data_IF_517316992113
#
_entry.id   IF_517316992113
#
_cell.length_a   1.000
_cell.length_b   1.000
_cell.length_c   1.000
_cell.angle_alpha   90.00
_cell.angle_beta   90.00
_cell.angle_gamma   90.00
#
_symmetry.space_group_name_H-M   'P 1'
#
loop_
_entity.id
_entity.type
_entity.pdbx_description
1 polymer ?
#
# COMPACT_ATOMS: atom_id res chain seq x y z
N UNK A 1 -14.43 12.77 80.37
CA UNK A 1 -14.68 13.41 78.91
C UNK A 1 -14.01 13.84 77.80
N UNK A 2 -13.17 14.67 78.42
CA UNK A 2 -12.03 15.21 77.73
C UNK A 2 -10.93 14.26 76.61
N UNK A 3 -10.68 13.33 77.86
CA UNK A 3 -9.67 11.99 77.13
C UNK A 3 -10.40 11.17 75.99
N UNK A 4 -11.57 10.97 76.04
CA UNK A 4 -12.05 10.18 75.23
C UNK A 4 -12.17 11.04 73.46
N UNK A 5 -12.85 12.40 74.00
CA UNK A 5 -12.72 13.38 73.00
C UNK A 5 -10.96 13.64 72.01
N UNK A 6 -10.44 13.79 72.84
CA UNK A 6 -9.32 14.10 72.59
C UNK A 6 -8.52 12.80 71.51
N UNK A 7 -8.74 11.25 72.09
CA UNK A 7 -8.63 9.93 71.53
C UNK A 7 -9.71 9.76 70.21
N UNK A 8 -10.83 10.53 70.53
CA UNK A 8 -11.68 10.10 69.12
C UNK A 8 -11.47 10.88 67.76
N UNK A 9 -10.64 12.36 68.42
CA UNK A 9 -10.57 13.11 67.51
C UNK A 9 -8.42 12.70 66.87
N UNK A 10 -7.82 12.04 67.32
CA UNK A 10 -6.76 11.51 67.11
C UNK A 10 -6.93 10.30 65.79
N UNK A 11 -8.06 9.41 66.25
CA UNK A 11 -8.63 8.51 65.52
C UNK A 11 -9.24 8.63 64.16
N UNK A 12 -10.26 10.05 64.46
CA UNK A 12 -10.40 10.39 63.07
C UNK A 12 -9.57 10.98 62.17
N UNK A 13 -8.61 11.54 62.83
CA UNK A 13 -7.50 12.62 61.68
C UNK A 13 -6.69 11.27 61.50
N UNK A 14 -5.53 10.46 62.10
CA UNK A 14 -5.49 9.35 61.59
C UNK A 14 -6.45 8.45 60.72
N UNK A 15 -7.69 8.29 60.54
CA UNK A 15 -8.50 7.87 59.54
C UNK A 15 -8.32 8.39 58.33
N UNK A 16 -9.07 9.71 58.41
CA UNK A 16 -8.33 10.94 57.21
C UNK A 16 -7.21 11.02 56.39
N UNK A 17 -6.37 10.91 57.46
CA UNK A 17 -4.48 10.68 56.82
C UNK A 17 -4.44 9.39 56.25
N UNK A 18 -4.55 8.32 56.27
CA UNK A 18 -4.82 7.08 55.90
C UNK A 18 -5.56 7.26 54.82
N UNK A 19 -6.44 7.91 54.22
CA UNK A 19 -7.84 7.65 53.30
C UNK A 19 -7.19 8.45 52.70
N UNK A 20 -6.41 9.80 52.49
CA UNK A 20 -5.59 10.59 51.91
C UNK A 20 -4.62 10.15 51.01
N UNK A 21 -3.28 9.37 51.72
CA UNK A 21 -2.53 8.60 52.01
C UNK A 21 -2.86 7.84 50.60
N UNK A 22 -3.85 6.79 50.49
CA UNK A 22 -4.31 5.81 49.57
C UNK A 22 -4.37 6.46 48.27
N UNK A 23 -3.42 6.43 47.39
CA UNK A 23 -3.65 6.37 45.56
C UNK A 23 -3.76 5.33 44.59
N UNK A 24 -4.50 4.71 43.54
CA UNK A 24 -4.47 4.23 42.90
C UNK A 24 -3.51 4.22 41.66
N UNK A 25 -2.42 3.70 41.35
CA UNK A 25 -2.28 3.69 39.81
C UNK A 25 -2.44 2.55 38.83
N UNK A 26 -2.68 3.29 38.15
CA UNK A 26 -3.65 2.00 36.61
C UNK A 26 -2.47 1.72 36.53
N UNK A 27 -2.96 0.06 35.85
CA UNK A 27 -2.15 -0.88 35.30
C UNK A 27 -0.93 -0.20 34.27
N UNK A 28 -1.26 0.35 33.33
CA UNK A 28 -0.49 1.32 32.33
C UNK A 28 0.31 2.48 33.04
N UNK A 29 0.34 2.60 33.86
CA UNK A 29 1.06 3.89 34.58
C UNK A 29 2.07 3.50 35.77
N UNK A 30 2.97 4.18 35.75
CA UNK A 30 3.86 4.17 36.93
C UNK A 30 3.96 5.66 37.70
N UNK A 31 4.24 5.07 38.65
CA UNK A 31 4.13 6.59 39.98
C UNK A 31 5.65 6.66 40.28
N UNK A 32 6.08 7.98 39.99
CA UNK A 32 7.18 8.40 40.23
C UNK A 32 6.76 9.45 41.82
N UNK A 33 7.49 9.09 42.87
CA UNK A 33 7.28 9.36 44.06
C UNK A 33 8.27 10.62 44.33
N UNK A 34 7.43 11.72 44.30
CA UNK A 34 8.58 13.08 44.84
C UNK A 34 8.01 13.19 46.37
N UNK A 35 9.40 13.14 47.39
CA UNK A 35 9.48 13.50 48.65
C UNK A 35 10.39 14.66 48.66
N UNK A 36 9.99 15.87 49.31
CA UNK A 36 10.34 16.99 49.68
C UNK A 36 11.28 17.51 48.10
N UNK A 37 10.74 17.34 46.91
CA UNK A 37 11.07 17.36 45.75
C UNK A 37 12.47 16.46 45.26
N UNK A 38 12.95 15.35 46.33
CA UNK A 38 13.89 14.34 46.03
C UNK A 38 12.80 12.91 45.31
N UNK A 39 13.31 13.14 44.29
CA UNK A 39 12.97 11.58 43.57
C UNK A 39 13.39 10.47 44.36
N UNK A 40 12.39 9.50 44.61
CA UNK A 40 12.27 8.36 45.34
C UNK A 40 13.22 7.23 44.16
N UNK A 41 13.99 6.48 44.49
CA UNK A 41 14.63 5.71 43.74
C UNK A 41 13.98 4.13 42.83
N UNK A 42 12.78 3.97 44.00
CA UNK A 42 12.03 3.30 43.05
C UNK A 42 11.01 3.66 42.88
N UNK A 43 10.71 3.14 41.77
CA UNK A 43 9.50 3.82 40.71
C UNK A 43 8.37 2.40 41.30
N UNK A 44 7.04 3.13 41.54
CA UNK A 44 6.06 2.73 41.77
C UNK A 44 5.16 1.86 40.72
N UNK A 45 4.91 0.41 41.03
CA UNK A 45 3.86 -0.36 40.06
C UNK A 45 2.74 0.60 40.44
N UNK A 46 1.35 -0.58 39.27
CA UNK A 46 0.26 -0.44 39.32
C UNK A 46 -0.29 -1.01 40.70
N UNK A 47 -1.43 -0.75 41.13
CA UNK A 47 -1.81 -1.02 42.43
C UNK A 47 -2.29 0.36 43.40
N UNK A 48 -2.63 -0.08 44.30
CA UNK A 48 -2.83 0.49 45.73
C UNK A 48 -1.13 1.14 46.10
N UNK A 49 -0.65 2.38 46.24
CA UNK A 49 0.21 3.22 47.11
C UNK A 49 0.17 3.96 47.85
N UNK A 50 0.89 4.10 48.89
CA UNK A 50 0.72 4.45 50.41
C UNK A 50 1.54 6.01 50.18
N UNK A 51 1.02 6.84 50.38
CA UNK A 51 1.78 8.27 50.37
C UNK A 51 1.78 9.10 51.26
N UNK A 52 2.94 9.90 51.53
CA UNK A 52 2.77 10.58 53.23
C UNK A 52 2.14 11.76 52.82
N UNK A 53 0.63 12.49 53.05
CA UNK A 53 -0.06 13.17 52.78
C UNK A 53 1.39 14.78 53.64
N UNK A 54 0.93 15.57 51.78
CA UNK A 54 2.17 16.89 52.57
C UNK A 54 3.58 16.76 52.41
N UNK A 55 3.84 15.19 52.67
CA UNK A 55 5.21 15.53 52.09
C UNK A 55 5.93 15.10 50.42
N UNK A 56 4.78 13.61 50.20
CA UNK A 56 5.09 13.10 49.17
C UNK A 56 4.12 13.33 47.59
N UNK A 57 4.73 13.63 46.44
CA UNK A 57 3.84 13.82 45.45
C UNK A 57 4.17 12.85 44.47
N UNK A 58 2.73 12.45 44.01
CA UNK A 58 2.85 11.15 43.16
C UNK A 58 3.02 11.91 41.70
N UNK A 59 3.48 11.87 40.54
CA UNK A 59 3.36 11.72 39.33
C UNK A 59 3.19 10.66 38.71
N UNK A 60 2.46 10.75 37.66
CA UNK A 60 2.18 9.70 36.59
C UNK A 60 2.26 9.40 35.48
N UNK A 61 2.84 8.30 34.91
CA UNK A 61 3.23 8.37 33.66
C UNK A 61 2.59 7.22 33.05
N UNK A 62 1.97 7.49 31.95
CA UNK A 62 1.95 6.58 30.78
C UNK A 62 2.78 6.07 29.91
N UNK A 63 3.07 4.29 30.24
CA UNK A 63 3.77 3.56 29.68
C UNK A 63 3.37 3.16 28.23
N UNK A 64 1.98 3.36 27.68
CA UNK A 64 1.21 3.02 26.97
C UNK A 64 2.31 3.36 25.57
N UNK A 65 2.20 2.90 24.16
CA UNK A 65 2.77 3.92 22.95
C UNK A 65 1.70 4.57 22.77
N UNK A 66 2.42 6.08 22.53
CA UNK A 66 1.26 7.30 22.24
C UNK A 66 1.94 7.70 20.44
N UNK A 67 0.93 8.28 20.00
CA UNK A 67 0.78 8.82 19.45
C UNK A 67 1.05 9.99 19.00
N UNK A 68 2.58 10.29 18.16
CA UNK A 68 2.52 11.78 18.30
C UNK A 68 2.42 12.64 17.22
N UNK A 69 1.68 13.33 16.43
CA UNK A 69 1.73 14.02 15.30
C UNK A 69 2.32 15.08 15.05
N UNK A 70 3.42 14.63 14.07
CA UNK A 70 4.06 15.99 13.37
C UNK A 70 3.64 16.44 12.40
N UNK A 71 3.34 18.25 12.65
CA UNK A 71 2.90 19.28 12.07
C UNK A 71 3.75 18.97 10.70
N UNK A 72 3.14 19.17 9.44
CA UNK A 72 3.51 19.64 8.17
C UNK A 72 4.65 20.50 8.04
N UNK A 73 5.79 20.42 7.57
CA UNK A 73 7.32 21.48 7.41
C UNK A 73 6.75 21.24 5.67
N UNK A 74 6.99 22.49 5.44
CA UNK A 74 7.52 23.33 4.42
C UNK A 74 9.06 22.80 4.41
N UNK A 75 9.79 22.43 2.83
CA UNK A 75 10.48 22.48 3.08
C UNK A 75 11.27 21.89 1.39
N UNK A 76 12.49 22.33 1.20
CA UNK A 76 13.34 22.31 -0.50
C UNK A 76 14.31 20.75 -0.50
N UNK A 77 13.67 19.84 -1.69
CA UNK A 77 14.49 18.39 -1.65
C UNK A 77 16.04 18.74 -1.98
N UNK A 78 16.40 17.53 -2.53
CA UNK A 78 17.26 17.69 -2.86
C UNK A 78 17.97 17.88 -4.29
N UNK A 79 16.67 17.63 -5.32
CA UNK A 79 16.14 17.95 -6.33
C UNK A 79 15.56 19.33 -6.74
N UNK A 80 15.37 20.46 -6.11
CA UNK A 80 15.07 21.34 -5.60
C UNK A 80 13.13 21.77 -5.65
N UNK A 81 12.69 20.47 -5.41
CA UNK A 81 11.55 20.66 -5.07
C UNK A 81 11.22 21.07 -3.92
N UNK A 82 9.87 21.74 -4.08
CA UNK A 82 9.44 22.48 -2.41
C UNK A 82 8.48 21.79 -2.57
N UNK A 83 8.34 20.78 -0.86
CA UNK A 83 6.99 20.14 -0.55
C UNK A 83 7.11 19.95 0.79
N UNK A 84 5.49 19.95 1.04
CA UNK A 84 4.98 19.84 1.95
C UNK A 84 5.11 18.46 2.77
N UNK A 85 5.43 18.18 3.66
CA UNK A 85 5.62 17.06 4.60
C UNK A 85 5.03 16.53 5.86
N UNK A 86 4.02 15.47 6.24
CA UNK A 86 3.63 15.49 7.26
C UNK A 86 4.44 13.90 8.30
N UNK A 87 4.42 13.89 9.10
CA UNK A 87 4.66 12.16 9.79
C UNK A 87 4.20 11.95 11.26
N UNK A 88 4.31 10.67 11.47
CA UNK A 88 3.83 10.58 13.09
C UNK A 88 4.63 9.39 13.72
N UNK A 89 4.91 10.14 14.97
CA UNK A 89 5.91 9.11 15.75
C UNK A 89 5.41 8.17 16.94
N UNK A 90 5.70 7.29 16.82
CA UNK A 90 5.38 6.30 17.41
C UNK A 90 5.84 5.92 18.95
N UNK A 91 5.65 6.11 19.96
CA UNK A 91 6.58 6.27 20.92
C UNK A 91 6.09 5.36 22.31
N UNK A 92 7.26 5.29 23.31
CA UNK A 92 6.55 4.49 24.33
C UNK A 92 7.42 5.27 25.53
N UNK A 93 7.14 5.72 26.69
CA UNK A 93 8.26 5.69 28.08
C UNK A 93 8.90 4.75 28.51
N UNK A 94 10.06 4.06 28.58
CA UNK A 94 10.93 2.90 29.20
C UNK A 94 11.33 3.13 30.70
N UNK A 95 11.61 4.36 30.67
CA UNK A 95 12.30 5.04 31.93
C UNK A 95 11.26 5.95 32.20
N UNK A 96 10.32 5.94 33.14
CA UNK A 96 9.55 7.28 33.87
C UNK A 96 10.88 7.84 34.44
N UNK A 97 11.57 7.86 35.52
CA UNK A 97 12.22 8.41 36.13
C UNK A 97 13.40 9.94 34.70
N UNK A 98 13.69 8.97 34.47
CA UNK A 98 14.55 9.97 33.04
C UNK A 98 13.53 10.78 32.65
N UNK A 99 12.24 10.58 31.87
CA UNK A 99 11.50 11.05 31.11
C UNK A 99 10.75 12.24 32.06
N UNK A 100 10.77 12.71 33.24
CA UNK A 100 10.43 13.41 34.08
C UNK A 100 11.35 14.39 34.66
N UNK A 101 12.68 13.57 35.14
CA UNK A 101 13.95 14.51 35.29
C UNK A 101 14.26 14.91 34.13
N UNK A 102 14.92 14.73 33.38
CA UNK A 102 15.58 14.76 32.47
C UNK A 102 14.93 16.42 31.46
N UNK A 103 13.98 15.82 31.48
CA UNK A 103 12.89 17.02 30.38
C UNK A 103 11.55 17.51 31.27
N UNK A 104 11.22 18.84 30.92
CA UNK A 104 10.04 19.39 31.51
C UNK A 104 8.85 18.44 31.11
N UNK A 105 8.61 19.01 29.80
CA UNK A 105 8.02 18.15 28.51
C UNK A 105 8.58 17.51 27.14
N UNK A 106 8.63 16.20 27.87
CA UNK A 106 9.38 15.20 26.94
C UNK A 106 8.37 15.40 25.36
N UNK A 107 7.03 15.48 25.43
CA UNK A 107 6.41 15.40 24.04
C UNK A 107 6.48 16.47 23.50
N UNK A 108 6.50 17.21 23.90
CA UNK A 108 7.28 19.13 23.18
C UNK A 108 8.72 18.65 22.35
N UNK A 109 9.38 18.45 23.60
CA UNK A 109 11.21 17.96 23.09
C UNK A 109 10.78 17.60 22.00
N UNK A 110 10.48 15.76 21.87
CA UNK A 110 10.42 15.06 20.84
C UNK A 110 9.65 15.16 19.60
N UNK A 111 8.69 16.66 19.57
CA UNK A 111 8.28 16.87 18.84
C UNK A 111 8.88 18.22 17.92
N UNK A 112 9.74 18.76 18.50
CA UNK A 112 10.84 19.52 18.29
C UNK A 112 11.93 18.99 17.54
N UNK A 113 12.06 17.92 17.88
CA UNK A 113 13.26 17.10 17.45
C UNK A 113 12.75 16.23 16.40
N UNK A 114 11.42 16.00 16.27
CA UNK A 114 10.96 14.96 15.27
C UNK A 114 10.63 16.20 13.73
N UNK A 115 10.52 17.20 14.01
CA UNK A 115 10.48 18.70 13.09
C UNK A 115 11.69 18.98 12.42
N UNK A 116 12.99 18.85 13.38
CA UNK A 116 13.72 19.32 12.59
C UNK A 116 14.77 18.18 11.85
N UNK A 117 14.17 16.67 12.57
CA UNK A 117 14.53 15.29 11.99
C UNK A 117 14.04 15.43 10.47
N UNK A 118 13.02 15.30 10.66
CA UNK A 118 11.61 15.95 9.72
C UNK A 118 12.03 17.09 8.42
N UNK A 119 12.91 18.10 8.62
CA UNK A 119 13.17 18.69 7.99
C UNK A 119 14.79 18.68 7.42
N UNK A 120 15.59 18.15 8.36
CA UNK A 120 16.84 17.32 7.68
C UNK A 120 16.45 16.14 6.80
N UNK A 121 15.74 15.61 6.92
CA UNK A 121 15.37 14.56 5.91
C UNK A 121 14.73 14.94 4.70
N UNK A 122 14.21 15.62 4.53
CA UNK A 122 13.49 16.65 3.19
C UNK A 122 14.53 17.27 2.28
N UNK A 123 15.52 18.19 3.15
CA UNK A 123 16.39 18.45 2.10
C UNK A 123 17.34 17.38 1.82
N UNK A 124 17.96 16.01 2.39
CA UNK A 124 18.77 15.06 1.76
C UNK A 124 17.90 13.85 0.76
N UNK A 125 17.03 13.91 0.69
CA UNK A 125 16.45 13.38 0.64
C UNK A 125 15.87 13.69 -1.07
N UNK A 126 15.84 13.08 -2.35
CA UNK A 126 14.88 13.34 -3.85
C UNK A 126 13.31 13.46 -3.59
N UNK A 127 12.85 13.83 -4.38
CA UNK A 127 11.01 13.95 -4.58
C UNK A 127 10.77 12.38 -4.30
N UNK A 128 11.41 11.58 -5.64
CA UNK A 128 11.25 10.26 -5.77
C UNK A 128 11.31 8.89 -4.45
N UNK A 129 12.57 9.57 -3.16
CA UNK A 129 12.85 8.73 -2.34
C UNK A 129 11.63 9.14 -1.39
N UNK A 130 10.74 10.31 -1.19
CA UNK A 130 9.88 10.59 -0.62
C UNK A 130 8.09 9.94 -0.98
N UNK A 131 8.01 9.56 -2.33
CA UNK A 131 6.57 8.66 -2.93
C UNK A 131 7.17 7.70 -3.04
N UNK A 132 8.31 6.74 -3.51
CA UNK A 132 8.37 5.52 -3.69
C UNK A 132 9.48 4.49 -2.41
N UNK A 133 10.20 5.20 -1.94
CA UNK A 133 11.26 4.18 -1.04
C UNK A 133 10.75 5.52 0.44
N UNK A 134 9.50 4.87 1.18
CA UNK A 134 9.12 5.31 2.10
C UNK A 134 9.87 4.50 3.33
N UNK A 135 10.18 3.48 3.14
CA UNK A 135 10.84 2.92 4.59
C UNK A 135 12.13 2.72 5.04
N UNK A 136 12.89 3.15 3.89
CA UNK A 136 14.54 3.80 3.90
C UNK A 136 14.22 5.64 4.84
N UNK A 137 13.11 6.22 4.66
CA UNK A 137 13.26 7.18 5.26
C UNK A 137 12.49 7.10 6.35
N UNK A 138 11.55 6.14 6.67
CA UNK A 138 11.36 6.25 8.12
C UNK A 138 12.08 5.76 8.60
N UNK A 139 13.28 4.61 8.86
CA UNK A 139 14.66 4.11 9.27
C UNK A 139 15.56 5.32 9.64
N UNK A 140 15.47 5.87 8.72
CA UNK A 140 16.58 7.55 8.83
C UNK A 140 16.30 7.92 9.83
N UNK A 141 14.67 8.46 9.56
CA UNK A 141 14.10 9.61 10.70
C UNK A 141 14.51 9.14 12.03
N UNK A 142 13.61 7.61 12.19
CA UNK A 142 13.69 6.63 13.58
C UNK A 142 15.56 7.27 14.36
N UNK A 143 16.68 6.66 13.56
CA UNK A 143 17.77 6.77 14.01
C UNK A 143 17.70 7.93 14.38
N UNK A 144 17.56 9.17 13.20
CA UNK A 144 18.01 10.88 13.71
C UNK A 144 16.85 10.91 15.73
N UNK A 145 16.15 10.17 15.36
CA UNK A 145 14.86 11.09 16.72
C UNK A 145 15.49 9.79 17.55
N UNK A 146 15.55 8.98 17.78
CA UNK A 146 16.22 7.70 18.22
C UNK A 146 17.22 8.02 19.89
N UNK A 147 18.53 8.89 19.35
CA UNK A 147 19.51 9.22 20.00
C UNK A 147 19.07 10.31 20.81
N UNK A 148 18.38 11.51 20.98
CA UNK A 148 18.06 12.03 21.95
C UNK A 148 17.05 11.35 22.82
N UNK A 149 16.26 10.62 22.18
CA UNK A 149 14.89 10.28 22.67
C UNK A 149 15.68 9.06 24.18
N UNK A 150 16.89 8.63 23.87
CA UNK A 150 17.06 7.45 25.02
C UNK A 150 17.83 8.31 25.80
N UNK A 151 18.25 9.61 26.12
CA UNK A 151 18.72 10.21 27.19
C UNK A 151 17.59 10.31 27.75
N UNK A 152 16.26 11.29 27.30
CA UNK A 152 14.94 10.93 27.93
C UNK A 152 14.28 10.07 28.47
N UNK A 153 15.01 8.75 28.23
CA UNK A 153 14.17 7.41 28.13
C UNK A 153 12.98 6.89 27.56
N UNK A 154 12.64 7.57 26.42
CA UNK A 154 11.82 6.92 25.82
C UNK A 154 12.02 6.61 24.43
N UNK A 155 11.45 5.41 24.78
CA UNK A 155 12.09 4.16 23.10
C UNK A 155 10.87 4.85 21.96
N UNK A 156 11.18 4.66 21.07
CA UNK A 156 10.73 5.29 19.27
C UNK A 156 10.17 3.43 18.64
N UNK A 157 8.94 3.47 18.87
CA UNK A 157 8.23 2.08 18.67
C UNK A 157 8.53 2.11 16.40
N UNK A 158 8.08 3.31 16.08
CA UNK A 158 8.09 3.66 14.41
C UNK A 158 7.63 4.64 14.73
N UNK A 159 8.41 5.34 13.16
CA UNK A 159 8.28 6.52 12.41
C UNK A 159 7.40 6.87 11.26
N UNK A 160 6.59 7.20 11.00
CA UNK A 160 5.98 6.78 9.38
C UNK A 160 5.67 8.63 9.01
N UNK A 161 6.34 8.72 7.57
CA UNK A 161 5.75 9.81 6.85
C UNK A 161 4.48 9.77 6.29
N UNK A 162 3.52 10.53 6.70
CA UNK A 162 1.88 10.22 6.19
C UNK A 162 1.60 10.56 4.66
N UNK A 163 2.10 12.24 4.41
CA UNK A 163 1.56 12.58 3.54
C UNK A 163 2.70 13.50 2.92
N UNK A 164 2.38 13.34 1.90
CA UNK A 164 3.85 14.57 1.05
C UNK A 164 2.99 15.51 0.33
N UNK A 165 2.37 16.71 0.04
CA UNK A 165 1.86 17.56 -1.08
C UNK A 165 2.78 18.26 -1.33
N UNK A 166 2.63 18.37 -2.40
CA UNK A 166 2.83 18.95 -3.75
C UNK A 166 2.31 19.88 -4.34
N UNK A 167 2.66 21.16 -4.63
CA UNK A 167 2.63 22.19 -5.75
C UNK A 167 1.75 22.11 -6.60
N UNK A 168 0.41 22.69 -6.55
CA UNK A 168 -0.93 21.97 -7.89
C UNK A 168 -0.36 21.69 -9.16
N UNK A 169 0.75 22.49 -9.93
CA UNK A 169 1.98 23.28 -11.20
C UNK A 169 2.39 21.41 -11.44
N UNK A 170 3.10 21.16 -10.36
CA UNK A 170 3.68 20.23 -10.89
C UNK A 170 2.97 18.66 -10.48
N UNK A 171 2.13 18.48 -9.73
CA UNK A 171 0.91 17.50 -9.68
C UNK A 171 0.72 17.40 -10.55
N UNK A 172 0.31 18.09 -11.49
CA UNK A 172 -0.72 18.18 -12.33
C UNK A 172 0.37 17.84 -13.84
N UNK A 173 1.02 18.39 -13.59
CA UNK A 173 2.57 17.37 -14.82
C UNK A 173 3.08 16.43 -14.52
N UNK A 174 3.17 16.00 -13.50
CA UNK A 174 3.39 14.93 -13.13
C UNK A 174 2.56 13.66 -13.40
N UNK A 175 1.71 13.66 -13.48
CA UNK A 175 0.41 13.07 -13.46
C UNK A 175 -0.22 12.57 -14.66
N UNK A 176 0.17 13.80 -15.59
CA UNK A 176 0.33 14.04 -17.42
C UNK A 176 1.31 12.88 -17.91
N UNK A 177 2.43 12.94 -17.36
CA UNK A 177 4.08 12.27 -17.56
C UNK A 177 3.86 11.04 -17.08
N UNK A 178 3.41 10.63 -16.19
CA UNK A 178 3.17 9.44 -15.65
C UNK A 178 2.35 8.55 -16.26
N UNK A 179 0.79 9.06 -16.53
CA UNK A 179 -0.06 8.81 -17.57
C UNK A 179 0.25 8.46 -18.94
N UNK A 180 1.66 9.13 -19.66
CA UNK A 180 1.88 9.18 -20.95
C UNK A 180 3.21 7.62 -20.53
N UNK A 181 3.91 7.81 -20.03
CA UNK A 181 4.67 6.41 -19.64
C UNK A 181 4.05 5.32 -19.36
N UNK A 182 2.84 5.25 -18.67
CA UNK A 182 2.05 3.95 -17.91
C UNK A 182 1.88 3.50 -19.89
N UNK A 183 0.80 4.58 -20.45
CA UNK A 183 0.14 4.25 -21.84
C UNK A 183 1.58 3.84 -22.75
N UNK A 184 2.67 4.40 -22.84
CA UNK A 184 3.43 4.10 -23.56
C UNK A 184 4.19 1.75 -23.23
N UNK A 185 4.27 2.11 -21.54
CA UNK A 185 4.68 0.71 -21.39
C UNK A 185 3.39 -0.06 -21.48
N UNK A 186 2.57 0.14 -21.93
CA UNK A 186 0.76 -1.04 -21.99
C UNK A 186 1.02 -1.11 -23.15
N UNK A 187 1.28 -0.14 -23.95
CA UNK A 187 1.42 -0.54 -25.66
C UNK A 187 2.82 -1.13 -26.03
N UNK A 188 3.63 -1.45 -25.14
CA UNK A 188 5.21 -2.37 -25.50
C UNK A 188 4.70 -3.73 -24.91
N UNK A 189 3.92 -4.12 -24.09
CA UNK A 189 4.09 -4.52 -23.12
C UNK A 189 2.46 -5.44 -24.17
N UNK A 190 1.78 -4.96 -24.59
CA UNK A 190 0.97 -5.31 -25.80
C UNK A 190 1.21 -6.26 -26.82
N UNK A 191 1.99 -5.17 -27.98
CA UNK A 191 2.95 -5.80 -28.87
C UNK A 191 3.91 -6.73 -28.80
N UNK A 192 4.36 -6.62 -27.97
CA UNK A 192 5.10 -8.12 -27.03
C UNK A 192 4.17 -9.05 -27.17
N UNK A 193 3.43 -9.18 -26.35
CA UNK A 193 2.23 -10.32 -26.32
C UNK A 193 1.61 -10.67 -27.53
N UNK A 194 1.89 -9.77 -28.11
CA UNK A 194 0.55 -10.03 -29.74
C UNK A 194 1.98 -10.67 -30.22
N UNK A 195 3.52 -10.38 -30.23
CA UNK A 195 4.75 -10.92 -31.05
C UNK A 195 4.36 -12.90 -30.20
N UNK A 196 4.49 -12.47 -28.90
CA UNK A 196 4.70 -13.41 -28.46
C UNK A 196 3.80 -15.31 -28.97
N UNK A 197 2.39 -14.37 -28.67
CA UNK A 197 0.99 -15.30 -28.93
C UNK A 197 1.06 -15.77 -30.61
N UNK A 198 1.55 -14.67 -31.44
CA UNK A 198 1.82 -15.19 -32.59
C UNK A 198 2.89 -16.19 -33.07
N UNK A 199 4.24 -16.15 -32.68
CA UNK A 199 4.85 -16.98 -32.30
C UNK A 199 4.57 -18.48 -32.38
N UNK A 200 3.63 -18.47 -31.05
CA UNK A 200 3.66 -19.71 -30.12
C UNK A 200 2.08 -20.26 -31.40
N UNK A 201 0.80 -19.45 -31.70
CA UNK A 201 0.50 -20.12 -32.79
C UNK A 201 0.93 -20.37 -34.19
N UNK A 202 1.98 -20.01 -34.74
CA UNK A 202 3.03 -20.32 -35.74
C UNK A 202 3.70 -21.67 -35.53
N UNK A 203 4.34 -21.55 -34.49
CA UNK A 203 4.55 -22.90 -33.47
C UNK A 203 4.22 -24.30 -33.60
N UNK A 204 2.81 -23.82 -33.25
CA UNK A 204 1.31 -24.97 -32.87
C UNK A 204 1.07 -25.16 -34.79
N UNK A 205 0.49 -24.20 -35.43
CA UNK A 205 0.22 -24.60 -36.71
C UNK A 205 1.36 -25.80 -37.71
N UNK A 206 2.88 -25.36 -37.35
CA UNK A 206 3.59 -26.29 -38.07
C UNK A 206 3.77 -27.90 -37.05
N UNK A 207 3.38 -27.66 -35.86
CA UNK A 207 3.00 -29.15 -35.57
C UNK A 207 1.80 -29.80 -36.12
N UNK A 208 0.70 -28.72 -36.48
CA UNK A 208 -0.35 -29.19 -36.39
C UNK A 208 -0.49 -29.98 -38.23
N UNK A 209 0.64 -29.31 -39.02
CA UNK A 209 0.83 -29.92 -40.08
C UNK A 209 1.26 -30.90 -40.43
N UNK A 210 2.36 -31.04 -39.76
CA UNK A 210 2.75 -32.31 -39.69
C UNK A 210 2.70 -33.37 -39.12
N UNK A 211 1.03 -33.42 -38.76
CA UNK A 211 0.57 -34.55 -37.59
C UNK A 211 -0.81 -34.58 -38.30
N UNK A 212 -0.45 -35.95 -39.17
CA UNK A 212 -1.99 -36.22 -39.81
C UNK A 212 -3.18 -36.36 -38.90
N UNK A 213 -4.37 -35.75 -39.36
CA UNK A 213 -5.71 -35.44 -38.26
C UNK A 213 -5.67 -34.55 -37.61
N UNK A 214 -4.80 -33.76 -36.82
CA UNK A 214 -4.54 -32.49 -36.13
C UNK A 214 -5.45 -31.22 -36.07
N UNK A 215 -5.42 -30.88 -37.59
CA UNK A 215 -6.42 -29.84 -38.62
C UNK A 215 -7.39 -29.90 -38.25
N UNK A 216 -8.00 -31.87 -38.62
CA UNK A 216 -9.58 -31.97 -38.42
C UNK A 216 -9.96 -31.76 -36.97
N UNK A 217 -9.41 -32.50 -36.33
CA UNK A 217 -9.48 -32.46 -34.88
C UNK A 217 -10.16 -30.89 -34.08
N UNK A 218 -8.57 -29.87 -34.88
CA UNK A 218 -9.30 -28.48 -34.32
C UNK A 218 -10.25 -27.80 -35.16
N UNK A 219 -10.94 -28.77 -36.53
CA UNK A 219 -11.92 -27.85 -36.70
C UNK A 219 -12.78 -28.53 -36.28
N UNK A 220 -13.34 -29.63 -35.54
CA UNK A 220 -14.27 -29.99 -35.28
C UNK A 220 -14.46 -29.26 -33.63
N UNK A 221 -13.60 -29.09 -33.28
CA UNK A 221 -12.86 -28.25 -31.89
C UNK A 221 -13.93 -26.80 -31.80
N UNK A 222 -13.67 -26.09 -33.16
CA UNK A 222 -13.95 -24.91 -33.31
C UNK A 222 -15.58 -25.13 -34.03
N UNK A 223 -16.54 -26.03 -34.42
CA UNK A 223 -17.43 -26.39 -34.81
C UNK A 223 -18.50 -26.44 -33.39
N UNK A 224 -17.67 -27.15 -31.96
CA UNK A 224 -18.22 -27.03 -30.95
C UNK A 224 -18.62 -25.85 -30.35
N UNK A 225 -17.23 -25.27 -30.26
CA UNK A 225 -17.27 -23.91 -29.64
C UNK A 225 -18.13 -22.71 -30.54
N UNK A 226 -18.05 -23.27 -31.68
CA UNK A 226 -19.44 -22.18 -32.19
C UNK A 226 -20.72 -22.40 -32.08
N UNK A 227 -21.07 -23.29 -32.35
CA UNK A 227 -22.31 -24.14 -31.40
C UNK A 227 -22.49 -24.29 -30.13
N UNK A 228 -21.71 -23.41 -29.21
CA UNK A 228 -21.92 -23.00 -28.02
C UNK A 228 -22.06 -21.70 -28.06
N UNK A 229 -21.87 -20.77 -28.59
CA UNK A 229 -22.25 -19.40 -28.66
C UNK A 229 -23.24 -19.58 -29.96
N UNK A 230 -24.62 -19.10 -29.32
CA UNK A 230 -25.63 -18.99 -29.70
C UNK A 230 -26.19 -18.22 -30.76
N UNK A 231 -25.53 -18.42 -32.28
CA UNK A 231 -25.61 -17.23 -33.53
C UNK A 231 -26.16 -18.10 -34.25
N UNK A 232 -27.33 -17.85 -34.60
CA UNK A 232 -28.22 -18.46 -35.74
C UNK A 232 -27.92 -18.36 -37.33
N UNK A 233 -26.66 -18.11 -37.67
CA UNK A 233 -25.86 -18.09 -39.14
C UNK A 233 -24.55 -19.08 -38.91
N UNK A 234 -24.57 -20.25 -39.77
CA UNK A 234 -23.46 -21.23 -39.64
C UNK A 234 -22.64 -20.92 -40.97
N UNK A 235 -21.48 -20.34 -41.11
CA UNK A 235 -20.86 -19.96 -42.38
C UNK A 235 -19.74 -20.65 -42.39
N UNK A 236 -19.70 -22.00 -43.10
CA UNK A 236 -18.54 -23.05 -43.06
C UNK A 236 -17.49 -23.26 -44.06
N UNK A 237 -16.52 -22.41 -43.77
CA UNK A 237 -15.39 -22.81 -45.10
C UNK A 237 -15.18 -23.73 -45.44
N UNK A 238 -15.76 -24.72 -46.46
CA UNK A 238 -15.44 -25.17 -47.08
C UNK A 238 -13.87 -25.61 -47.99
N UNK A 239 -12.71 -26.41 -47.02
CA UNK A 239 -12.08 -26.75 -48.08
C UNK A 239 -11.30 -26.50 -49.37
N UNK A 240 -10.94 -26.34 -50.12
CA UNK A 240 -10.46 -26.30 -51.81
C UNK A 240 -10.33 -27.80 -52.07
N UNK A 241 -9.37 -28.23 -51.23
CA UNK A 241 -8.92 -29.72 -51.27
C UNK A 241 -9.82 -30.72 -51.64
N UNK A 242 -10.80 -30.59 -50.94
CA UNK A 242 -12.12 -31.53 -51.02
C UNK A 242 -13.10 -31.24 -52.44
N UNK A 243 -12.91 -30.25 -52.85
CA UNK A 243 -13.43 -29.39 -54.34
C UNK A 243 -12.69 -30.52 -55.27
N UNK A 244 -10.80 -30.28 -55.18
CA UNK A 244 -10.14 -30.25 -56.40
C UNK A 244 -10.09 -32.49 -56.29
N UNK A 245 -10.59 -33.12 -55.56
CA UNK A 245 -10.55 -34.56 -54.96
C UNK A 245 -12.28 -34.79 -55.45
N UNK A 246 -13.20 -33.93 -56.11
CA UNK A 246 -14.43 -34.01 -56.81
C UNK A 246 -13.73 -34.32 -58.02
N UNK A 247 -14.04 -33.23 -58.43
CA UNK A 247 -13.68 -32.70 -59.94
C UNK A 247 -12.74 -33.73 -60.31
N UNK A 248 -11.16 -34.63 -59.74
CA UNK A 248 -10.61 -35.21 -60.43
C UNK A 248 -11.67 -36.61 -60.60
N UNK A 249 -12.38 -37.13 -59.90
CA UNK A 249 -13.36 -38.04 -59.79
C UNK A 249 -14.67 -38.34 -60.62
N UNK A 250 -15.02 -36.42 -60.93
CA UNK A 250 -15.85 -35.88 -62.20
C UNK A 250 -15.80 -36.36 -64.08
N UNK A 251 -14.96 -37.35 -64.15
CA UNK A 251 -14.85 -37.73 -65.89
C UNK A 251 -15.78 -38.17 -66.26
N UNK A 252 -16.87 -37.97 -66.05
CA UNK A 252 -18.22 -38.93 -67.20
C UNK A 252 -18.55 -38.11 -67.94
N UNK A 253 -17.89 -39.11 -69.54
CA UNK A 253 -18.59 -39.04 -70.70
C UNK A 253 -19.33 -38.84 -70.52
N UNK A 254 -19.99 -37.43 -71.71
CA UNK A 254 -21.18 -37.22 -72.35
C UNK A 254 -21.37 -38.11 -73.94
N UNK A 255 -22.26 -39.25 -74.04
CA UNK A 255 -22.50 -39.99 -75.37
C UNK A 255 -23.15 -39.05 -76.54
N UNK A 256 -22.57 -39.21 -77.66
CA UNK A 256 -23.28 -38.89 -78.99
C UNK A 256 -23.36 -38.24 -79.91
N UNK A 257 -22.91 -38.06 -81.10
CA UNK A 257 -23.13 -36.62 -81.88
C UNK A 257 -23.97 -37.46 -83.23
N UNK A 258 -25.03 -36.50 -83.35
CA UNK A 258 -25.23 -36.27 -84.95
C UNK A 258 -26.64 -37.24 -85.51
N UNK A 259 -27.65 -36.83 -86.81
CA UNK A 259 -27.66 -36.03 -87.46
C UNK A 259 -28.91 -35.20 -87.85
N UNK A 260 -29.35 -33.94 -88.19
CA UNK A 260 -29.97 -34.21 -89.49
C UNK A 260 -31.12 -33.01 -89.65
N UNK A 261 -31.03 -31.61 -90.04
CA UNK A 261 -32.00 -30.95 -90.83
C UNK A 261 -33.03 -30.41 -90.81
N UNK A 262 -33.52 -28.66 -90.75
CA UNK A 262 -34.17 -28.37 -91.82
C UNK A 262 -34.17 -26.78 -91.75
N UNK A 263 -34.06 -26.00 -92.84
CA UNK A 263 -34.52 -24.56 -93.32
C UNK A 263 -34.40 -23.56 -92.59
N UNK A 264 -34.48 -22.37 -93.60
CA UNK A 264 -33.93 -21.09 -93.91
C UNK A 264 -34.97 -19.89 -93.17
N UNK A 265 -34.41 -18.95 -93.14
CA UNK A 265 -34.54 -17.43 -93.83
C UNK A 265 -33.56 -16.29 -92.81
N UNK A 266 -32.98 -15.49 -93.06
CA UNK A 266 -33.30 -14.41 -93.92
C UNK A 266 -33.41 -13.29 -92.36
N UNK A 267 -33.02 -11.91 -92.74
CA UNK A 267 -31.82 -11.48 -93.35
C UNK A 267 -31.56 -9.99 -92.23
N UNK A 268 -30.10 -9.70 -92.35
CA UNK A 268 -29.92 -8.20 -92.64
C UNK A 268 -29.49 -7.16 -91.62
N UNK A 269 -28.83 -6.45 -92.13
CA UNK A 269 -27.30 -5.67 -90.93
C UNK A 269 -27.81 -4.53 -91.09
N UNK A 270 -26.15 -3.48 -90.64
CA UNK A 270 -25.72 -3.26 -89.37
C UNK A 270 -26.26 -1.43 -89.31
N UNK A 271 -25.69 -1.24 -88.00
CA UNK A 271 -24.63 -0.02 -87.93
C UNK A 271 -24.61 0.04 -85.75
#
# INVERSE_FOLDING_TARGET
>A
MVFFEVLGGLVVLSGIGLAMSARVIKQFERGLVFRFGKLQEAVRGPGLTMLLPGADQLRKVNMQIVTLPVPAQDGITRDNVTVRVDAVVYFKVQDPAKAVVNVEDYRFAMLQVAQTSLRSIIGKSELDDLLSNRERLNQGLELMIDTPALEWGIDIDRVEIKDVALPESMKRSMSRQAEAERERRARVITADGELQASRKLSEAAGTMESTPGALQLRLLQTIVEVAAEKNSTLVLPFPVELLRFLEKNTNVELPGNGPAHSGPAQGGPPE
#
